data_IF_142668150064
#
_entry.id   IF_142668150064
#
_cell.length_a   1.000
_cell.length_b   1.000
_cell.length_c   1.000
_cell.angle_alpha   90.00
_cell.angle_beta   90.00
_cell.angle_gamma   90.00
#
_symmetry.space_group_name_H-M   'P 1'
#
loop_
_entity.id
_entity.type
_entity.pdbx_description
1 polymer ?
#
# COMPACT_ATOMS: atom_id res chain seq x y z
N UNK A 1 17.40 -17.81 35.46
CA UNK A 1 17.71 -16.99 36.63
C UNK A 1 16.85 -15.82 35.56
N UNK A 2 15.53 -15.17 35.62
CA UNK A 2 15.33 -13.88 34.70
C UNK A 2 16.26 -12.79 35.15
N UNK A 3 16.96 -12.10 34.75
CA UNK A 3 18.18 -10.84 34.84
C UNK A 3 17.41 -9.34 34.57
N UNK A 4 16.44 -8.83 35.46
CA UNK A 4 16.21 -7.74 35.08
C UNK A 4 17.29 -6.89 35.12
N UNK A 5 17.42 -6.03 33.73
CA UNK A 5 18.71 -4.96 33.87
C UNK A 5 17.15 -3.42 33.53
N UNK A 6 17.99 -2.54 34.96
CA UNK A 6 17.06 -1.40 34.60
C UNK A 6 18.18 -0.62 33.20
N UNK A 7 17.57 -0.28 32.54
CA UNK A 7 18.59 0.23 31.23
C UNK A 7 17.73 1.89 31.95
N UNK A 8 18.72 2.98 31.53
CA UNK A 8 17.89 4.25 31.21
C UNK A 8 17.69 4.33 30.24
N UNK A 9 16.68 5.63 29.45
CA UNK A 9 16.24 5.70 28.48
C UNK A 9 17.15 5.98 27.29
N UNK A 10 18.35 7.13 27.78
CA UNK A 10 19.52 7.49 27.02
C UNK A 10 20.51 6.10 26.65
N UNK A 11 20.59 5.08 27.57
CA UNK A 11 20.93 3.66 27.48
C UNK A 11 20.40 2.66 26.11
N UNK A 12 19.02 3.04 26.17
CA UNK A 12 18.32 2.45 25.33
C UNK A 12 18.83 3.17 23.76
N UNK A 13 18.51 3.96 24.00
CA UNK A 13 18.49 5.28 22.50
C UNK A 13 20.36 5.19 22.19
N UNK A 14 21.48 4.82 22.87
CA UNK A 14 22.38 4.73 22.06
C UNK A 14 22.60 3.06 22.34
N UNK A 15 22.08 2.09 22.36
CA UNK A 15 21.92 0.29 22.00
C UNK A 15 21.22 0.83 20.84
N UNK A 16 20.90 1.91 20.22
CA UNK A 16 19.92 1.73 18.92
C UNK A 16 20.89 2.56 17.95
N UNK A 17 21.59 1.00 17.33
CA UNK A 17 22.07 1.03 15.75
C UNK A 17 21.02 1.71 14.76
N UNK A 18 21.78 2.54 13.76
CA UNK A 18 20.75 2.57 12.45
C UNK A 18 20.45 1.74 11.61
N UNK A 19 18.83 0.56 12.06
CA UNK A 19 18.85 -0.54 10.76
C UNK A 19 18.58 0.61 9.52
N UNK A 20 20.03 0.39 9.00
CA UNK A 20 19.57 1.01 7.33
C UNK A 20 18.57 -0.86 6.79
N UNK A 21 17.23 -0.81 7.20
CA UNK A 21 16.71 -1.29 6.73
C UNK A 21 15.83 -0.68 5.33
N UNK A 22 16.74 -1.29 4.29
CA UNK A 22 15.66 -1.19 2.69
C UNK A 22 14.25 -1.15 2.94
N UNK A 23 13.59 -0.49 3.57
CA UNK A 23 12.41 -0.73 4.16
C UNK A 23 11.24 -0.10 2.81
N UNK A 24 11.93 -0.02 1.78
CA UNK A 24 11.22 0.39 0.53
C UNK A 24 11.64 -0.74 -0.68
N UNK A 25 11.41 -1.70 -0.43
CA UNK A 25 11.35 -2.20 -1.40
C UNK A 25 11.03 -2.22 -3.16
N UNK A 26 11.48 -2.53 -3.86
CA UNK A 26 11.44 -1.60 -5.51
C UNK A 26 9.86 -1.47 -6.15
N UNK A 27 8.60 -2.48 -5.19
CA UNK A 27 7.45 -1.99 -5.18
C UNK A 27 6.76 -0.92 -4.72
N UNK A 28 7.77 -0.36 -3.45
CA UNK A 28 7.58 0.74 -2.78
C UNK A 28 7.48 1.83 -3.76
N UNK A 29 9.17 1.74 -4.01
CA UNK A 29 9.38 3.01 -4.61
C UNK A 29 8.57 3.09 -5.98
N UNK A 30 8.41 2.54 -6.35
CA UNK A 30 7.13 2.40 -7.79
C UNK A 30 5.95 3.21 -7.48
N UNK A 31 5.26 2.89 -6.66
CA UNK A 31 4.01 2.66 -5.89
C UNK A 31 4.27 4.52 -5.60
N UNK A 32 5.27 4.63 -4.79
CA UNK A 32 5.55 6.04 -4.74
C UNK A 32 5.86 7.35 -5.83
N UNK A 33 6.57 6.64 -7.16
CA UNK A 33 6.60 7.33 -8.42
C UNK A 33 5.09 7.57 -8.95
N UNK A 34 4.78 6.68 -8.76
CA UNK A 34 3.15 6.54 -9.21
C UNK A 34 1.78 7.49 -8.54
N UNK A 35 2.27 7.25 -7.24
CA UNK A 35 1.51 8.52 -6.68
C UNK A 35 1.66 9.99 -6.90
N UNK A 36 2.91 10.28 -6.84
CA UNK A 36 3.25 11.38 -7.36
C UNK A 36 3.02 12.25 -8.82
N UNK A 37 2.82 11.09 -9.54
CA UNK A 37 2.25 11.30 -11.02
C UNK A 37 0.40 11.93 -10.83
N UNK A 38 0.09 11.07 -9.89
CA UNK A 38 -1.74 11.57 -9.81
C UNK A 38 -1.65 13.16 -9.69
N UNK A 39 -2.45 13.95 -10.04
CA UNK A 39 -2.55 15.04 -10.31
C UNK A 39 -3.63 15.16 -8.90
N UNK A 40 -3.50 16.44 -8.11
CA UNK A 40 -4.26 16.33 -6.76
C UNK A 40 -5.33 17.34 -7.37
N UNK A 41 -6.45 17.08 -7.09
CA UNK A 41 -7.60 17.08 -7.75
C UNK A 41 -8.87 17.37 -6.49
N UNK A 42 -9.91 18.57 -6.22
CA UNK A 42 -10.95 18.72 -5.61
C UNK A 42 -11.58 17.82 -5.61
N UNK A 43 -12.36 16.78 -6.41
CA UNK A 43 -12.99 16.08 -6.94
C UNK A 43 -12.69 15.16 -8.36
N UNK A 44 -12.44 13.86 -7.60
CA UNK A 44 -12.29 12.35 -8.54
C UNK A 44 -13.58 11.97 -8.57
N UNK A 45 -13.23 11.17 -9.96
CA UNK A 45 -14.31 10.53 -11.00
C UNK A 45 -13.88 9.52 -11.14
N UNK A 46 -14.86 8.70 -11.98
CA UNK A 46 -14.42 6.86 -12.26
C UNK A 46 -13.52 7.40 -13.75
N UNK A 47 -13.56 8.00 -14.33
CA UNK A 47 -12.45 8.62 -15.72
C UNK A 47 -10.75 8.06 -14.98
N UNK A 48 -10.36 9.25 -14.10
CA UNK A 48 -9.75 9.04 -13.29
C UNK A 48 -8.93 7.75 -13.06
N UNK A 49 -10.12 6.68 -12.20
CA UNK A 49 -9.81 5.36 -11.52
C UNK A 49 -9.97 4.72 -13.47
N UNK A 50 -10.25 4.87 -14.30
CA UNK A 50 -10.25 4.43 -15.93
C UNK A 50 -8.29 4.73 -16.09
N UNK A 51 -8.15 5.85 -16.09
CA UNK A 51 -6.78 6.54 -16.63
C UNK A 51 -5.71 5.83 -15.54
N UNK A 52 -5.98 5.78 -14.30
CA UNK A 52 -4.96 5.29 -13.33
C UNK A 52 -4.67 3.38 -13.70
N UNK A 53 -5.98 2.55 -13.74
CA UNK A 53 -5.77 1.56 -13.99
C UNK A 53 -5.15 0.98 -15.77
N UNK A 54 -4.92 1.94 -16.78
CA UNK A 54 -4.73 2.15 -18.15
C UNK A 54 -3.40 2.21 -18.26
N UNK A 55 -2.60 0.24 -17.94
CA UNK A 55 -1.42 -0.26 -17.54
C UNK A 55 -1.07 -1.47 -18.75
N UNK A 56 -0.25 -1.43 -19.31
CA UNK A 56 0.08 -2.74 -20.06
C UNK A 56 0.64 -3.94 -19.46
N UNK A 57 0.82 -3.74 -18.33
CA UNK A 57 2.14 -4.38 -17.35
C UNK A 57 0.91 -5.38 -16.40
N UNK A 58 1.58 -6.29 -15.72
CA UNK A 58 0.33 -7.05 -14.27
C UNK A 58 1.53 -6.15 -13.30
N UNK A 59 2.62 -5.79 -13.53
CA UNK A 59 3.39 -5.26 -12.03
C UNK A 59 3.05 -3.66 -12.00
N UNK A 60 2.70 -2.82 -13.10
CA UNK A 60 2.12 -1.53 -12.44
C UNK A 60 0.39 -1.82 -12.51
N UNK A 61 -0.11 -3.15 -13.06
CA UNK A 61 -1.61 -3.31 -12.73
C UNK A 61 -1.85 -3.33 -11.19
N UNK A 62 -0.81 -4.05 -10.68
CA UNK A 62 -0.95 -4.52 -8.86
C UNK A 62 -0.70 -2.96 -8.24
N UNK A 63 0.44 -2.21 -9.15
CA UNK A 63 0.70 -0.64 -8.20
C UNK A 63 -0.58 0.21 -8.50
N UNK A 64 -1.33 -0.01 -9.64
CA UNK A 64 -2.36 1.22 -9.65
C UNK A 64 -3.76 0.76 -8.62
N UNK A 65 -3.73 -0.58 -8.60
CA UNK A 65 -4.58 -1.31 -7.79
C UNK A 65 -4.25 -0.88 -6.19
N UNK A 66 -3.38 -0.83 -5.87
CA UNK A 66 -2.73 -0.54 -4.41
C UNK A 66 -3.42 1.17 -3.84
N UNK A 67 -2.79 1.83 -5.31
CA UNK A 67 -3.15 3.28 -5.54
C UNK A 67 -4.55 3.66 -5.03
N UNK A 68 -5.25 3.07 -5.92
CA UNK A 68 -6.85 3.11 -6.20
C UNK A 68 -7.38 2.61 -4.47
N UNK A 69 -6.79 1.74 -3.83
CA UNK A 69 -7.30 0.98 -2.28
C UNK A 69 -6.82 2.15 -1.28
N UNK A 70 -5.76 2.85 -1.54
CA UNK A 70 -5.30 3.73 -0.58
C UNK A 70 -5.83 4.85 -1.14
N UNK A 71 -6.69 5.76 -2.20
CA UNK A 71 -7.83 6.46 -1.90
C UNK A 71 -8.66 5.88 -1.57
N UNK A 72 -9.52 4.89 -1.57
CA UNK A 72 -10.70 4.67 -0.70
C UNK A 72 -10.48 4.30 0.07
N UNK A 73 -9.45 4.20 1.22
CA UNK A 73 -9.14 4.28 2.50
C UNK A 73 -9.28 2.60 2.67
N UNK A 74 -9.40 1.52 1.54
CA UNK A 74 -9.47 0.32 2.03
C UNK A 74 -7.99 -0.71 2.14
N UNK A 75 -8.25 -1.24 3.04
CA UNK A 75 -7.25 -2.27 3.65
C UNK A 75 -7.34 -3.64 1.70
N UNK A 76 -5.79 -3.90 1.19
CA UNK A 76 -5.48 -4.68 0.18
C UNK A 76 -6.81 -5.81 0.08
N UNK A 77 -7.14 -6.73 1.22
CA UNK A 77 -7.88 -7.98 1.37
C UNK A 77 -9.33 -7.43 0.60
N UNK A 78 -9.61 -6.50 1.98
CA UNK A 78 -11.03 -5.37 1.15
C UNK A 78 -11.12 -5.36 0.11
N UNK A 79 -10.24 -4.51 -0.39
CA UNK A 79 -10.52 -3.97 -1.49
C UNK A 79 -10.59 -5.08 -2.47
N UNK A 80 -9.66 -5.93 -2.57
CA UNK A 80 -9.84 -6.92 -3.34
C UNK A 80 -11.35 -8.06 -3.04
N UNK A 81 -11.48 -8.25 -2.01
CA UNK A 81 -13.10 -8.37 -1.81
C UNK A 81 -14.45 -7.57 -2.74
N UNK A 82 -14.15 -6.17 -2.29
CA UNK A 82 -15.25 -5.49 -3.06
C UNK A 82 -15.20 -5.41 -4.73
N UNK A 83 -13.75 -5.91 -5.29
CA UNK A 83 -13.33 -5.83 -6.45
C UNK A 83 -13.90 -7.20 -7.01
N UNK A 84 -13.60 -7.95 -6.37
CA UNK A 84 -14.42 -9.63 -7.17
C UNK A 84 -15.68 -9.68 -7.03
N UNK A 85 -16.34 -9.26 -6.17
CA UNK A 85 -17.64 -9.46 -5.84
C UNK A 85 -17.98 -8.22 -7.15
N UNK A 86 -17.82 -6.91 -6.95
CA UNK A 86 -18.22 -5.67 -8.43
C UNK A 86 -17.95 -6.52 -9.56
N UNK A 87 -17.65 -7.62 -9.85
CA UNK A 87 -16.91 -8.39 -10.96
C UNK A 87 -17.99 -9.48 -11.12
N UNK A 88 -18.37 -9.81 -10.17
CA UNK A 88 -19.30 -11.02 -10.20
C UNK A 88 -18.17 -12.34 -10.42
N UNK A 89 -16.76 -12.34 -9.59
CA UNK A 89 -16.08 -13.23 -9.59
C UNK A 89 -16.11 -14.37 -8.04
N UNK A 90 -16.55 -13.24 -7.10
CA UNK A 90 -17.36 -14.45 -6.25
C UNK A 90 -18.64 -14.94 -6.39
N UNK A 91 -18.17 -16.22 -6.55
CA UNK A 91 -19.57 -17.59 -6.90
C UNK A 91 -20.61 -17.28 -5.78
N UNK A 92 -21.63 -17.53 -7.02
CA UNK A 92 -23.41 -18.23 -6.08
C UNK A 92 -23.14 -18.99 -4.71
N UNK A 93 -23.20 -18.40 -3.89
CA UNK A 93 -23.18 -19.25 -2.54
C UNK A 93 -24.59 -20.43 -2.95
N UNK A 94 -23.75 -21.62 -3.15
CA UNK A 94 -24.69 -22.64 -3.77
C UNK A 94 -25.66 -22.97 -2.14
#
# INVERSE_FOLDING_TARGET
MMKIVTQQLDEIMDSLSNLEADWMDDTAKVIMARLQTIPVKKQYCGNDISVLMNVENKFDFDAAKLCAGLFLGLSKDRFESELKERLGLVGERD
#
